data_IF_511101797829
#
_entry.id   IF_511101797829
#
_cell.length_a   1.000
_cell.length_b   1.000
_cell.length_c   1.000
_cell.angle_alpha   90.00
_cell.angle_beta   90.00
_cell.angle_gamma   90.00
#
_symmetry.space_group_name_H-M   'P 1'
#
loop_
_entity.id
_entity.type
_entity.pdbx_description
1 polymer ?
#
# COMPACT_ATOMS: atom_id res chain seq x y z
N UNK A 1 3.74 -7.35 -1.30
CA UNK A 1 2.84 -6.55 -2.22
C UNK A 1 1.46 -7.22 -2.82
N UNK A 2 0.52 -6.93 -3.29
CA UNK A 2 -0.85 -7.60 -3.66
C UNK A 2 -1.15 -6.17 -5.04
N UNK A 3 -1.53 -7.24 -6.29
CA UNK A 3 -2.40 -6.33 -7.25
C UNK A 3 -2.75 -5.22 -6.49
N UNK A 4 -2.75 -4.22 -7.21
CA UNK A 4 -3.94 -3.14 -7.16
C UNK A 4 -5.09 -3.29 -7.04
N UNK A 5 -6.37 -2.59 -6.32
CA UNK A 5 -7.62 -1.87 -6.63
C UNK A 5 -7.60 -1.93 -8.06
N UNK A 6 -9.00 -1.76 -8.54
CA UNK A 6 -8.98 -0.96 -10.17
C UNK A 6 -9.30 0.64 -10.41
N UNK A 7 -9.41 1.14 -9.08
CA UNK A 7 -9.02 2.32 -8.64
C UNK A 7 -8.05 3.17 -8.12
N UNK A 8 -6.98 2.16 -8.22
CA UNK A 8 -5.71 2.59 -8.01
C UNK A 8 -4.79 2.47 -9.50
N UNK A 9 -5.18 1.96 -10.06
CA UNK A 9 -4.47 1.46 -11.36
C UNK A 9 -4.05 2.21 -11.96
N UNK A 10 -4.28 3.97 -12.04
CA UNK A 10 -3.77 5.34 -12.68
C UNK A 10 -2.47 5.31 -11.63
N UNK A 11 -2.67 4.70 -10.70
CA UNK A 11 -1.32 5.14 -9.86
C UNK A 11 -0.02 4.08 -9.92
N UNK A 12 -0.70 2.87 -10.39
CA UNK A 12 0.51 1.54 -10.21
C UNK A 12 -0.43 0.53 -10.35
N UNK A 13 0.12 -0.81 -10.74
CA UNK A 13 -0.47 -2.07 -10.86
C UNK A 13 -0.18 -2.86 -9.50
N UNK A 14 0.31 -2.39 -9.02
CA UNK A 14 0.84 -3.14 -7.43
C UNK A 14 0.62 -2.48 -6.20
N UNK A 15 -0.08 -2.90 -4.87
CA UNK A 15 -0.14 -1.81 -3.81
C UNK A 15 0.96 -2.62 -2.84
N UNK A 16 1.25 -1.79 -1.41
CA UNK A 16 1.44 -2.52 -0.38
C UNK A 16 0.43 -3.51 -0.16
N UNK A 17 0.26 -4.59 0.89
CA UNK A 17 -0.01 -4.96 2.20
C UNK A 17 -0.29 -3.98 3.04
N UNK A 18 -1.57 -3.72 3.35
CA UNK A 18 -1.81 -2.39 4.48
C UNK A 18 -2.70 -4.14 5.30
N UNK A 19 -1.94 -3.78 6.72
CA UNK A 19 -3.10 -4.38 7.58
C UNK A 19 -3.89 -3.93 8.65
N UNK A 20 -5.43 -4.39 8.79
CA UNK A 20 -6.31 -3.63 10.03
C UNK A 20 -5.27 -3.65 11.18
N UNK A 21 -6.02 -2.39 12.33
CA UNK A 21 -5.77 -2.79 13.45
C UNK A 21 -5.29 -4.31 14.11
N UNK A 22 -6.43 -4.55 13.88
CA UNK A 22 -7.28 -5.64 14.88
C UNK A 22 -6.44 -6.76 14.33
N UNK A 23 -5.70 -7.19 12.74
CA UNK A 23 -5.10 -8.05 12.07
C UNK A 23 -3.37 -8.26 12.51
N UNK A 24 -3.24 -7.02 13.76
CA UNK A 24 -1.69 -6.74 14.15
C UNK A 24 -1.39 -8.13 14.92
N UNK A 25 -2.06 -8.68 15.87
CA UNK A 25 -1.66 -9.81 16.50
C UNK A 25 -1.51 -11.49 15.74
N UNK A 26 -2.51 -11.62 14.46
CA UNK A 26 -2.69 -12.19 13.69
C UNK A 26 -1.21 -12.45 13.00
N UNK A 27 -0.79 -11.27 12.43
CA UNK A 27 0.12 -11.42 11.70
C UNK A 27 1.73 -11.09 12.35
N UNK A 28 2.13 -11.11 13.62
CA UNK A 28 3.02 -11.16 14.85
C UNK A 28 3.14 -12.21 14.94
N UNK A 29 1.99 -13.02 15.42
CA UNK A 29 1.97 -14.34 16.83
C UNK A 29 1.30 -15.35 16.25
N UNK A 30 0.37 -15.37 14.83
CA UNK A 30 0.04 -16.39 14.85
C UNK A 30 0.71 -17.57 13.91
N UNK A 31 0.14 -18.47 13.04
CA UNK A 31 0.75 -19.28 12.19
C UNK A 31 1.33 -18.64 10.84
N UNK A 32 2.20 -19.22 9.98
CA UNK A 32 2.53 -18.48 8.89
C UNK A 32 1.46 -18.72 8.12
N UNK A 33 0.27 -19.91 7.77
CA UNK A 33 -0.91 -19.90 7.20
C UNK A 33 -1.82 -18.94 7.25
N UNK A 34 -1.88 -18.95 8.95
CA UNK A 34 -2.83 -17.85 9.45
C UNK A 34 -2.69 -16.25 8.77
N UNK A 35 -1.23 -16.30 8.83
CA UNK A 35 -0.28 -14.73 8.54
C UNK A 35 -0.54 -14.51 7.04
N UNK A 36 -0.44 -15.51 6.71
CA UNK A 36 -0.42 -15.69 4.74
C UNK A 36 -1.95 -14.98 4.14
N UNK A 37 -2.96 -15.66 5.00
CA UNK A 37 -4.09 -15.08 4.61
C UNK A 37 -4.90 -13.76 4.72
N UNK A 38 -3.95 -12.95 5.49
CA UNK A 38 -3.81 -11.35 5.05
C UNK A 38 -3.00 -10.56 4.50
N UNK A 39 -2.05 -11.59 3.56
CA UNK A 39 -1.45 -11.08 2.26
C UNK A 39 -2.86 -10.72 1.18
N UNK A 40 -3.98 -9.62 1.19
CA UNK A 40 -4.56 -9.68 0.20
C UNK A 40 -4.93 -7.94 -0.31
N UNK A 41 -6.02 -7.38 -0.70
CA UNK A 41 -5.97 -6.18 -1.07
C UNK A 41 -6.82 -5.89 0.06
N UNK A 42 -6.39 -4.37 -0.14
CA UNK A 42 -7.11 -3.96 1.15
C UNK A 42 -8.37 -3.38 0.49
N UNK A 43 -9.49 -3.77 1.65
CA UNK A 43 -10.97 -2.81 1.41
C UNK A 43 -10.81 -1.49 0.92
N UNK A 44 -11.01 -1.13 -0.27
CA UNK A 44 -10.77 0.27 -1.34
C UNK A 44 -11.82 1.27 -0.72
N UNK A 45 -13.17 1.21 -0.29
CA UNK A 45 -13.98 2.27 0.38
C UNK A 45 -13.05 2.53 1.95
N UNK A 46 -12.22 1.92 2.54
CA UNK A 46 -11.22 2.80 3.31
C UNK A 46 -9.91 3.04 2.96
N UNK A 47 -9.81 3.49 1.36
CA UNK A 47 -8.75 4.26 1.45
C UNK A 47 -9.17 5.18 0.06
N UNK A 48 -8.16 6.25 0.39
CA UNK A 48 -8.51 7.86 0.26
C UNK A 48 -6.79 8.16 -0.75
N UNK A 49 -7.23 8.66 -1.87
CA UNK A 49 -6.32 9.62 -2.61
C UNK A 49 -5.74 10.63 -3.11
N UNK A 50 -4.97 11.39 -1.77
CA UNK A 50 -4.91 12.67 -1.65
C UNK A 50 -3.83 13.01 -2.70
N UNK A 51 -3.72 13.60 -4.13
CA UNK A 51 -2.84 14.21 -4.71
C UNK A 51 -2.25 15.06 -4.30
N UNK A 52 -0.74 15.76 -4.77
CA UNK A 52 0.16 16.42 -4.45
C UNK A 52 0.71 17.08 -5.71
N UNK A 53 0.41 17.95 -5.49
CA UNK A 53 1.44 19.05 -7.02
C UNK A 53 3.13 18.86 -6.60
N UNK A 54 3.13 18.58 -5.39
CA UNK A 54 4.86 18.48 -5.18
C UNK A 54 5.55 17.20 -5.66
N UNK A 55 6.90 17.44 -6.87
CA UNK A 55 7.35 16.34 -7.57
C UNK A 55 7.40 15.32 -6.13
N UNK A 56 7.78 13.81 -6.21
CA UNK A 56 8.49 13.44 -5.50
C UNK A 56 9.93 13.41 -5.41
N UNK A 57 10.98 13.88 -6.36
CA UNK A 57 11.81 13.80 -6.16
C UNK A 57 12.24 15.59 -6.52
N UNK A 58 13.47 16.08 -6.43
CA UNK A 58 14.49 17.12 -6.20
C UNK A 58 14.72 16.87 -7.34
N UNK A 59 14.42 18.18 -8.54
CA UNK A 59 15.85 18.23 -9.48
C UNK A 59 16.91 18.83 -8.87
N UNK A 60 17.83 18.20 -9.44
CA UNK A 60 19.63 18.54 -8.42
C UNK A 60 19.73 20.20 -8.97
N UNK A 61 19.59 20.98 -8.24
CA UNK A 61 20.45 22.46 -9.37
C UNK A 61 21.62 22.19 -9.80
N UNK A 62 21.45 22.66 -11.21
CA UNK A 62 22.54 22.87 -11.82
C UNK A 62 23.84 23.45 -11.14
N UNK A 63 24.85 22.62 -11.09
CA UNK A 63 25.89 23.56 -10.49
C UNK A 63 26.59 24.41 -11.34
N UNK A 64 26.37 25.54 -11.00
CA UNK A 64 27.40 26.52 -11.97
C UNK A 64 28.55 27.03 -11.86
#
# INVERSE_FOLDING_TARGET
MVDATEELWDIHDRMPVILHPDDHDTWLNASADEAMSLVRKYPTDRLTVERTADPWFKKQSARS
#
